data_IF_956415562064
#
_entry.id   IF_956415562064
#
_cell.length_a   1.000
_cell.length_b   1.000
_cell.length_c   1.000
_cell.angle_alpha   90.00
_cell.angle_beta   90.00
_cell.angle_gamma   90.00
#
_symmetry.space_group_name_H-M   'P 1'
#
loop_
_entity.id
_entity.type
_entity.pdbx_description
1 polymer ?
#
# COMPACT_ATOMS: atom_id res chain seq x y z
N UNK A 1 -10.12 -9.00 -5.05
CA UNK A 1 -10.55 -8.48 -3.83
C UNK A 1 -10.94 -6.86 -3.80
N UNK A 2 -10.04 -6.31 -4.00
CA UNK A 2 -10.49 -4.85 -4.20
C UNK A 2 -11.97 -4.28 -5.34
N UNK A 3 -11.82 -5.15 -6.41
CA UNK A 3 -12.65 -5.23 -7.11
C UNK A 3 -14.10 -5.27 -6.53
N UNK A 4 -14.11 -6.37 -6.19
CA UNK A 4 -15.53 -7.37 -5.07
C UNK A 4 -16.17 -6.00 -4.01
N UNK A 5 -15.06 -5.72 -3.40
CA UNK A 5 -15.54 -5.09 -2.84
C UNK A 5 -16.32 -3.39 -3.45
N UNK A 6 -15.98 -3.09 -4.02
CA UNK A 6 -16.62 -2.04 -5.21
C UNK A 6 -17.78 -2.36 -5.76
N UNK A 7 -17.90 -3.49 -6.13
CA UNK A 7 -19.25 -4.47 -6.52
C UNK A 7 -20.65 -4.68 -5.68
N UNK A 8 -19.76 -4.31 -4.15
CA UNK A 8 -20.61 -5.81 -3.35
C UNK A 8 -21.27 -4.19 -2.49
N UNK A 9 -20.31 -2.86 -2.58
CA UNK A 9 -20.24 -1.89 -1.67
C UNK A 9 -20.46 -0.59 -2.42
N UNK A 10 -20.93 0.34 -1.75
CA UNK A 10 -21.22 1.36 -2.25
C UNK A 10 -20.57 2.85 -1.03
N UNK A 11 -20.37 4.07 -1.94
CA UNK A 11 -20.44 5.13 -0.77
C UNK A 11 -19.58 4.71 0.18
N UNK A 12 -19.42 4.99 1.29
CA UNK A 12 -18.85 5.25 2.82
C UNK A 12 -18.68 3.73 3.34
N UNK A 13 -19.44 2.58 2.45
CA UNK A 13 -19.50 1.11 3.68
C UNK A 13 -18.34 0.33 2.44
N UNK A 14 -18.07 1.10 1.02
CA UNK A 14 -16.71 0.67 0.29
C UNK A 14 -15.52 1.25 0.96
N UNK A 15 -15.60 2.31 1.21
CA UNK A 15 -14.45 3.18 1.86
C UNK A 15 -13.71 2.71 3.54
N UNK A 16 -14.99 2.30 4.33
CA UNK A 16 -14.73 1.46 5.43
C UNK A 16 -14.46 -0.10 5.17
N UNK A 17 -14.85 -0.79 4.36
CA UNK A 17 -14.59 -2.46 4.21
C UNK A 17 -12.96 -2.07 3.47
N UNK A 18 -12.58 -1.60 2.38
CA UNK A 18 -11.31 -1.30 1.99
C UNK A 18 -10.07 -1.09 3.26
N UNK A 19 -10.74 0.15 4.13
CA UNK A 19 -9.62 0.20 5.42
C UNK A 19 -9.50 -0.75 6.14
N UNK A 20 -10.73 -1.40 6.18
CA UNK A 20 -10.57 -2.87 7.07
C UNK A 20 -9.86 -4.26 6.13
N UNK A 21 -9.39 -4.78 5.34
CA UNK A 21 -8.77 -4.76 4.39
C UNK A 21 -7.43 -4.38 4.61
N UNK A 22 -7.52 -2.97 4.22
CA UNK A 22 -6.12 -2.26 4.55
C UNK A 22 -5.27 -2.84 5.92
N UNK A 23 -6.24 -2.67 6.71
CA UNK A 23 -5.58 -3.05 8.63
C UNK A 23 -5.32 -4.10 8.28
N UNK A 24 -5.93 -5.67 7.92
CA UNK A 24 -5.77 -6.73 7.70
C UNK A 24 -4.44 -7.14 7.02
N UNK A 25 -4.30 -6.25 5.99
CA UNK A 25 -3.03 -6.00 5.45
C UNK A 25 -1.52 -5.24 5.70
N UNK A 26 -2.07 -4.69 6.93
CA UNK A 26 -0.92 -4.15 7.60
C UNK A 26 -0.14 -4.84 8.90
N UNK A 27 -1.10 -5.89 9.38
CA UNK A 27 -1.27 -7.04 10.17
C UNK A 27 0.32 -8.02 9.40
N UNK A 28 0.15 -8.37 8.48
CA UNK A 28 0.61 -10.00 7.49
C UNK A 28 2.10 -9.65 8.12
N UNK A 29 3.10 -8.66 7.70
CA UNK A 29 4.25 -8.58 7.73
C UNK A 29 4.97 -8.64 9.33
N UNK A 30 3.94 -8.52 10.26
CA UNK A 30 4.85 -8.68 11.20
C UNK A 30 3.93 -9.74 12.07
N UNK A 31 3.25 -10.90 11.37
CA UNK A 31 2.94 -11.98 11.61
C UNK A 31 3.47 -13.31 11.38
N UNK A 32 4.49 -13.15 9.30
CA UNK A 32 4.57 -13.60 8.90
C UNK A 32 6.15 -14.05 8.93
N UNK A 33 6.97 -13.27 9.62
CA UNK A 33 8.36 -13.92 10.24
C UNK A 33 8.24 -14.48 11.37
N UNK A 34 7.06 -14.46 12.56
CA UNK A 34 6.89 -15.25 13.53
C UNK A 34 6.20 -16.79 12.75
N UNK A 35 5.23 -16.71 11.88
CA UNK A 35 4.98 -17.85 11.54
C UNK A 35 5.78 -18.32 10.52
N UNK A 36 6.62 -17.82 9.91
CA UNK A 36 7.83 -18.49 9.08
C UNK A 36 8.85 -18.89 9.99
N UNK A 37 9.17 -18.50 11.50
CA UNK A 37 9.79 -19.23 12.60
C UNK A 37 9.68 -20.15 12.79
N UNK A 38 8.65 -20.29 13.22
CA UNK A 38 7.24 -21.64 13.94
C UNK A 38 7.95 -23.06 13.29
N UNK A 39 7.81 -22.37 11.79
CA UNK A 39 7.85 -23.53 10.04
C UNK A 39 8.98 -24.16 10.16
N UNK A 40 9.97 -23.15 10.28
CA UNK A 40 11.41 -23.42 10.52
C UNK A 40 11.64 -24.25 11.48
N UNK A 41 11.03 -24.05 12.90
CA UNK A 41 11.91 -25.11 13.84
C UNK A 41 10.65 -26.35 13.49
N UNK A 42 10.09 -26.86 12.95
CA UNK A 42 9.19 -28.13 12.64
C UNK A 42 9.95 -28.98 11.53
N UNK A 43 10.55 -28.15 10.23
CA UNK A 43 11.56 -28.85 9.69
C UNK A 43 12.22 -27.44 8.78
N UNK A 44 13.03 -28.22 7.58
CA UNK A 44 13.71 -27.26 7.06
C UNK A 44 12.70 -26.43 6.31
N UNK A 45 13.73 -25.60 5.25
CA UNK A 45 12.85 -24.23 4.23
C UNK A 45 11.64 -24.90 3.18
N UNK A 46 11.83 -26.03 3.08
CA UNK A 46 10.55 -26.36 2.20
C UNK A 46 8.97 -26.56 2.73
N UNK A 47 9.06 -26.96 4.09
CA UNK A 47 8.18 -26.54 4.97
C UNK A 47 7.29 -25.16 4.88
N UNK A 48 7.84 -24.13 4.68
CA UNK A 48 7.48 -23.36 4.39
C UNK A 48 6.14 -23.29 3.13
N UNK A 49 7.09 -23.62 1.91
CA UNK A 49 6.53 -24.09 0.96
C UNK A 49 5.49 -24.63 0.97
N UNK A 50 5.21 -25.71 1.44
CA UNK A 50 4.17 -26.31 1.71
C UNK A 50 2.73 -26.01 2.22
N UNK A 51 3.41 -25.14 3.61
CA UNK A 51 2.27 -24.29 4.38
C UNK A 51 1.56 -23.78 3.11
N UNK A 52 2.03 -22.55 2.36
CA UNK A 52 2.32 -22.01 1.51
C UNK A 52 1.16 -22.64 0.62
N UNK A 53 1.16 -23.62 0.34
CA UNK A 53 0.49 -24.77 -1.10
C UNK A 53 -0.52 -25.04 -0.44
N UNK A 54 -0.91 -25.72 0.89
CA UNK A 54 -2.10 -26.20 1.48
C UNK A 54 -2.92 -24.83 2.04
N UNK A 55 -2.13 -23.94 2.66
CA UNK A 55 -3.13 -22.36 2.49
C UNK A 55 -3.48 -21.78 1.31
N UNK A 56 -3.25 -21.92 0.10
CA UNK A 56 -3.30 -21.63 -1.50
C UNK A 56 -4.79 -22.39 -1.55
N UNK A 57 -4.74 -23.69 -1.33
CA UNK A 57 -5.81 -24.60 -1.79
C UNK A 57 -6.72 -24.46 -1.12
N UNK A 58 -6.74 -24.07 0.63
CA UNK A 58 -7.45 -23.77 1.53
C UNK A 58 -8.52 -22.49 0.60
N UNK A 59 -7.44 -21.49 0.53
CA UNK A 59 -8.32 -20.08 0.33
C UNK A 59 -8.97 -20.42 -1.67
N UNK A 60 -8.64 -21.17 -2.44
CA UNK A 60 -9.10 -21.92 -3.63
C UNK A 60 -10.13 -22.69 -2.97
N UNK A 61 -10.26 -23.54 -2.14
CA UNK A 61 -11.80 -23.87 -1.28
C UNK A 61 -12.98 -22.85 -1.91
N UNK A 62 -12.37 -21.99 -0.50
CA UNK A 62 -13.25 -21.16 0.03
C UNK A 62 -13.61 -20.06 -0.61
N UNK A 63 -12.68 -19.63 -1.98
CA UNK A 63 -13.41 -19.01 -2.93
C UNK A 63 -14.57 -19.75 -3.73
N UNK A 64 -14.13 -20.65 -4.28
CA UNK A 64 -15.07 -21.26 -5.31
C UNK A 64 -15.99 -22.03 -4.57
N UNK A 65 -16.26 -22.07 -3.37
CA UNK A 65 -17.47 -22.78 -2.64
C UNK A 65 -18.26 -22.01 -1.64
N UNK A 66 -17.74 -21.04 -1.39
CA UNK A 66 -17.92 -19.62 -0.38
C UNK A 66 -18.61 -18.43 -0.68
N UNK A 67 -17.78 -18.06 -1.94
CA UNK A 67 -17.83 -16.70 -2.77
C UNK A 67 -18.65 -16.61 -3.95
N UNK A 68 -20.11 -16.06 -3.97
CA UNK A 68 -20.83 -15.93 -5.00
C UNK A 68 -20.27 -15.02 -6.43
N UNK A 69 -20.80 -15.13 -7.16
CA UNK A 69 -19.60 -14.52 -8.28
C UNK A 69 -20.67 -13.19 -8.84
N UNK A 70 -20.09 -12.52 -8.42
CA UNK A 70 -20.53 -10.47 -8.47
C UNK A 70 -20.36 -9.72 -9.93
N UNK A 71 -19.81 -10.47 -10.79
CA UNK A 71 -19.77 -10.02 -12.00
C UNK A 71 -21.05 -11.21 -13.44
N UNK A 72 -22.15 -9.86 -13.61
CA UNK A 72 -23.14 -10.71 -14.33
C UNK A 72 -22.39 -11.19 -15.66
N UNK A 73 -22.77 -12.43 -15.82
CA UNK A 73 -22.46 -12.99 -17.20
C UNK A 73 -22.59 -11.94 -18.63
N UNK A 74 -23.54 -11.15 -19.07
CA UNK A 74 -24.00 -10.12 -19.68
C UNK A 74 -22.12 -9.06 -20.04
N UNK A 75 -22.05 -9.23 -19.13
CA UNK A 75 -21.00 -7.86 -18.55
C UNK A 75 -19.31 -8.32 -18.68
N UNK A 76 -19.18 -9.91 -19.06
CA UNK A 76 -18.23 -10.44 -18.81
C UNK A 76 -17.59 -10.31 -20.18
N UNK A 77 -16.61 -9.91 -20.41
CA UNK A 77 -15.63 -9.69 -21.10
C UNK A 77 -14.86 -10.79 -21.93
N UNK A 78 -15.13 -11.71 -23.14
CA UNK A 78 -14.46 -12.83 -23.85
C UNK A 78 -13.16 -12.69 -23.68
N UNK A 79 -13.08 -14.31 -23.09
CA UNK A 79 -11.52 -14.64 -22.95
C UNK A 79 -10.92 -14.72 -24.09
N UNK A 80 -10.75 -13.40 -24.97
CA UNK A 80 -9.81 -13.11 -26.06
C UNK A 80 -8.70 -12.27 -25.60
N UNK A 81 -7.39 -12.47 -26.51
CA UNK A 81 -6.36 -11.75 -25.69
C UNK A 81 -6.57 -10.30 -26.31
N UNK A 82 -6.87 -10.23 -28.01
CA UNK A 82 -7.12 -8.81 -28.15
C UNK A 82 -8.24 -8.06 -27.79
N UNK A 83 -8.87 -8.31 -27.18
CA UNK A 83 -10.17 -7.35 -26.22
C UNK A 83 -9.31 -7.26 -25.07
N UNK A 84 -8.79 -8.27 -24.32
CA UNK A 84 -8.45 -7.96 -22.90
C UNK A 84 -6.94 -6.63 -23.46
N UNK A 85 -6.53 -6.93 -24.05
CA UNK A 85 -4.72 -5.47 -24.26
C UNK A 85 -5.80 -4.70 -24.68
N UNK A 86 -6.51 -4.56 -25.19
CA UNK A 86 -6.89 -3.33 -25.31
C UNK A 86 -7.55 -2.45 -24.61
N UNK A 87 -8.43 -3.19 -23.69
CA UNK A 87 -9.27 -2.55 -22.84
C UNK A 87 -7.98 -2.30 -21.27
N UNK A 88 -6.88 -3.17 -21.18
CA UNK A 88 -5.94 -3.04 -20.67
C UNK A 88 -5.28 -1.73 -20.94
N UNK A 89 -4.90 -1.42 -22.48
CA UNK A 89 -4.26 -0.14 -23.28
C UNK A 89 -5.02 1.54 -22.97
N UNK A 90 -6.54 1.02 -23.43
CA UNK A 90 -7.45 1.92 -22.89
C UNK A 90 -7.44 2.82 -21.41
N UNK A 91 -7.54 2.09 -20.57
CA UNK A 91 -7.57 2.12 -18.98
C UNK A 91 -6.11 2.25 -18.72
N UNK A 92 -5.35 2.34 -19.00
CA UNK A 92 -3.57 2.82 -18.77
C UNK A 92 -3.36 3.76 -19.95
N UNK A 93 -3.89 4.50 -21.10
CA UNK A 93 -3.60 5.46 -21.22
C UNK A 93 -4.70 6.70 -20.93
N UNK A 94 -5.83 6.49 -19.87
CA UNK A 94 -6.57 7.12 -19.05
C UNK A 94 -5.51 8.29 -18.57
N UNK A 95 -5.56 9.69 -18.60
CA UNK A 95 -4.91 9.91 -17.40
C UNK A 95 -5.07 10.34 -15.89
N UNK A 96 -6.60 10.71 -15.97
CA UNK A 96 -6.96 10.49 -14.30
C UNK A 96 -6.88 8.93 -14.07
N UNK A 97 -6.50 8.06 -14.57
CA UNK A 97 -6.44 6.23 -14.08
C UNK A 97 -5.04 6.33 -13.66
N UNK A 98 -4.30 6.57 -14.76
CA UNK A 98 -2.87 6.91 -14.29
C UNK A 98 -2.20 7.85 -13.04
N UNK A 99 -3.06 9.30 -13.19
CA UNK A 99 -2.65 9.86 -11.81
C UNK A 99 -2.89 9.33 -10.62
N UNK A 100 -4.14 8.62 -10.34
CA UNK A 100 -4.62 8.19 -8.68
C UNK A 100 -3.61 6.49 -9.35
N UNK A 101 -3.39 5.83 -10.32
CA UNK A 101 -2.90 4.32 -10.03
C UNK A 101 -0.99 4.72 -9.58
N UNK A 102 -0.43 6.18 -10.09
CA UNK A 102 0.86 6.50 -9.78
C UNK A 102 0.83 7.24 -8.29
N UNK A 103 -0.28 8.06 -7.48
CA UNK A 103 -0.14 8.36 -6.46
C UNK A 103 -0.17 7.10 -5.14
N UNK A 104 -1.52 6.59 -5.61
CA UNK A 104 -1.08 5.49 -4.51
C UNK A 104 0.07 4.73 -4.50
N UNK A 105 0.43 4.38 -5.88
CA UNK A 105 1.61 3.52 -5.38
C UNK A 105 2.71 3.86 -5.29
N UNK A 106 3.17 5.57 -5.47
CA UNK A 106 4.52 5.72 -5.15
C UNK A 106 3.91 6.42 -3.28
N UNK A 107 2.67 6.53 -3.05
CA UNK A 107 2.08 6.89 -1.88
C UNK A 107 2.56 6.02 -0.90
N UNK A 108 2.39 4.56 -1.07
CA UNK A 108 2.51 3.51 -0.96
C UNK A 108 4.34 2.93 -0.82
N UNK A 109 4.87 3.30 -1.66
CA UNK A 109 6.23 2.87 -2.31
C UNK A 109 7.03 3.98 -0.90
N UNK A 110 7.01 5.05 -0.70
CA UNK A 110 7.16 6.05 0.32
C UNK A 110 7.40 5.30 2.05
N UNK A 111 6.46 4.35 2.34
CA UNK A 111 6.81 3.12 3.28
C UNK A 111 7.59 1.93 3.13
N UNK A 112 6.76 1.18 1.80
CA UNK A 112 7.56 0.08 1.49
C UNK A 112 9.04 0.13 1.72
N UNK A 113 9.74 1.07 1.13
CA UNK A 113 11.34 1.11 1.03
C UNK A 113 11.51 0.61 2.52
N UNK A 114 11.33 1.12 3.74
CA UNK A 114 11.27 0.97 4.86
C UNK A 114 11.35 -0.30 5.53
N UNK A 115 10.31 -1.00 4.85
CA UNK A 115 9.85 -2.01 4.79
C UNK A 115 10.62 -3.41 4.45
N UNK A 116 11.30 -2.87 2.77
CA UNK A 116 11.59 -4.03 2.23
C UNK A 116 13.58 -3.88 2.57
N UNK A 117 13.62 -2.79 2.96
CA UNK A 117 15.03 -2.30 3.51
C UNK A 117 15.16 -2.35 4.90
N UNK A 118 14.20 -2.77 5.55
CA UNK A 118 14.03 -3.18 7.26
C UNK A 118 15.57 -3.73 7.66
N UNK A 119 16.22 -4.87 7.04
CA UNK A 119 17.32 -5.61 7.33
C UNK A 119 18.45 -4.42 7.05
N UNK A 120 19.03 -3.55 6.24
CA UNK A 120 19.64 -2.65 6.04
C UNK A 120 19.46 -1.28 7.29
N UNK A 121 18.53 -0.77 7.01
CA UNK A 121 17.67 0.22 8.26
C UNK A 121 18.48 -0.06 9.13
N UNK A 122 17.55 -1.69 9.92
CA UNK A 122 17.60 -2.12 11.01
C UNK A 122 18.89 -2.12 11.79
N UNK A 123 19.54 -3.52 10.66
CA UNK A 123 20.73 -4.11 11.99
C UNK A 123 21.72 -3.28 11.18
N UNK A 124 22.19 -2.52 10.05
CA UNK A 124 23.16 -2.46 9.78
C UNK A 124 23.45 -0.67 9.84
N UNK A 125 22.18 0.00 9.70
CA UNK A 125 22.62 2.15 9.70
C UNK A 125 21.99 2.17 11.43
N UNK A 126 21.03 1.42 11.95
CA UNK A 126 20.77 1.40 13.36
C UNK A 126 21.31 0.81 14.45
N UNK A 127 22.31 -0.23 13.72
CA UNK A 127 22.93 -1.16 14.64
C UNK A 127 22.47 -2.02 15.74
N UNK A 128 21.36 -2.14 15.88
CA UNK A 128 20.46 -2.69 16.39
C UNK A 128 20.42 -4.25 16.16
N UNK A 129 20.31 -5.39 17.14
CA UNK A 129 20.34 -7.16 16.47
C UNK A 129 19.30 -7.74 15.54
N UNK A 130 19.32 -8.91 14.98
CA UNK A 130 18.27 -9.50 14.23
C UNK A 130 17.19 -9.71 15.47
N UNK A 131 17.01 -9.93 16.40
CA UNK A 131 15.92 -9.76 17.41
C UNK A 131 14.77 -8.66 17.30
N UNK A 132 15.65 -7.49 17.15
CA UNK A 132 14.79 -6.23 17.47
C UNK A 132 14.19 -5.34 15.97
N UNK A 133 13.75 -6.31 15.44
CA UNK A 133 13.45 -6.04 14.49
C UNK A 133 11.52 -5.67 14.71
N UNK A 134 10.91 -5.78 15.85
CA UNK A 134 9.53 -5.79 16.23
C UNK A 134 10.04 -3.74 16.91
N UNK A 135 11.42 -3.21 16.59
CA UNK A 135 11.49 -2.11 17.53
C UNK A 135 10.84 -1.12 16.23
N UNK A 136 10.79 -1.42 15.17
CA UNK A 136 10.69 -0.69 14.20
C UNK A 136 9.07 -1.09 13.39
N UNK A 137 9.15 -2.13 13.37
CA UNK A 137 7.61 -3.05 13.07
C UNK A 137 6.48 -2.69 13.53
N UNK A 138 6.37 -2.85 15.10
CA UNK A 138 4.99 -2.46 15.69
C UNK A 138 4.93 -0.67 15.80
N UNK A 139 6.28 -0.15 15.72
CA UNK A 139 5.80 1.22 15.55
C UNK A 139 4.73 1.65 14.29
N UNK A 140 5.48 0.88 13.28
CA UNK A 140 5.15 1.42 11.96
C UNK A 140 3.44 0.58 11.80
N UNK A 141 3.65 -0.48 12.04
CA UNK A 141 1.84 -1.60 12.14
C UNK A 141 1.14 -0.48 12.56
N UNK A 142 1.53 -0.14 13.87
CA UNK A 142 0.66 0.68 14.60
C UNK A 142 0.01 2.12 14.07
N UNK A 143 0.81 2.62 13.49
CA UNK A 143 0.34 4.18 12.47
C UNK A 143 -0.30 3.36 11.42
N UNK A 144 -0.28 2.19 11.07
CA UNK A 144 -1.01 1.36 9.73
C UNK A 144 -2.63 1.57 10.14
N UNK A 145 -2.52 0.62 11.15
CA UNK A 145 -3.75 0.19 12.27
C UNK A 145 -4.53 1.18 12.27
N UNK A 146 -3.97 1.81 13.28
CA UNK A 146 -4.58 3.85 13.80
C UNK A 146 -5.17 4.04 12.31
N UNK A 147 -4.24 4.42 11.21
CA UNK A 147 -4.63 5.12 10.00
C UNK A 147 -5.98 4.73 9.45
N UNK A 148 -5.96 3.57 8.95
CA UNK A 148 -6.83 2.78 8.40
C UNK A 148 -8.12 2.65 9.42
N UNK A 149 -8.04 2.37 10.88
CA UNK A 149 -9.35 2.67 11.57
C UNK A 149 -9.74 3.90 11.39
N UNK A 150 -9.25 5.11 11.83
CA UNK A 150 -9.41 6.52 11.52
C UNK A 150 -10.15 7.10 10.34
N UNK A 151 -9.60 6.50 8.99
CA UNK A 151 -10.35 5.97 8.03
C UNK A 151 -11.75 5.40 8.07
N UNK A 152 -11.92 4.26 8.52
CA UNK A 152 -13.35 3.31 8.36
C UNK A 152 -13.83 4.35 9.25
N UNK A 153 -13.47 5.18 10.39
CA UNK A 153 -14.42 5.92 11.25
C UNK A 153 -15.06 7.03 10.33
N UNK A 154 -14.15 7.75 9.45
CA UNK A 154 -14.32 8.94 8.91
C UNK A 154 -15.03 8.85 7.55
N UNK A 155 -15.57 7.55 7.05
CA UNK A 155 -15.99 7.19 5.87
C UNK A 155 -17.08 7.18 5.84
N UNK A 156 -18.02 7.53 7.31
CA UNK A 156 -19.07 7.85 7.49
C UNK A 156 -19.55 9.60 7.26
N UNK A 157 -18.40 10.47 6.93
CA UNK A 157 -19.06 11.79 7.07
C UNK A 157 -19.06 12.24 5.71
N UNK A 158 -18.62 11.25 4.97
CA UNK A 158 -19.35 11.60 3.04
C UNK A 158 -17.95 12.31 2.69
N UNK A 159 -16.98 13.20 3.33
CA UNK A 159 -16.29 13.99 2.44
C UNK A 159 -14.47 13.20 2.28
N UNK A 160 -14.82 11.98 1.44
CA UNK A 160 -14.26 11.36 1.08
C UNK A 160 -12.68 11.81 0.43
N UNK A 161 -12.48 12.65 -0.04
CA UNK A 161 -11.47 13.21 -0.79
C UNK A 161 -10.87 14.77 -0.18
N UNK A 162 -11.29 14.97 1.04
CA UNK A 162 -10.69 15.47 2.52
C UNK A 162 -10.13 14.77 3.50
N UNK A 163 -10.75 13.55 3.47
CA UNK A 163 -10.00 12.56 4.50
C UNK A 163 -8.52 12.37 3.85
N UNK A 164 -8.62 11.70 2.14
CA UNK A 164 -7.84 11.56 1.33
C UNK A 164 -6.66 12.50 1.67
N UNK A 165 -6.99 14.16 1.17
CA UNK A 165 -6.16 15.15 1.88
C UNK A 165 -5.16 15.61 2.59
N UNK A 166 -6.40 14.98 3.73
CA UNK A 166 -5.52 15.50 4.99
C UNK A 166 -4.84 13.49 4.97
N UNK A 167 -4.80 13.00 4.97
CA UNK A 167 -3.94 11.54 5.08
C UNK A 167 -2.65 12.13 4.11
N UNK A 168 -2.82 12.45 2.97
CA UNK A 168 -1.91 12.70 2.27
C UNK A 168 -0.67 14.08 2.85
N UNK A 169 -1.27 15.10 3.42
CA UNK A 169 -0.80 16.41 4.23
C UNK A 169 -0.02 16.01 5.45
N UNK A 170 -0.37 14.99 6.52
CA UNK A 170 -0.08 13.96 7.83
C UNK A 170 1.47 13.59 6.98
N UNK A 171 1.08 12.81 5.98
CA UNK A 171 2.35 12.05 5.27
C UNK A 171 3.09 12.97 5.28
N UNK A 172 2.58 14.08 4.39
CA UNK A 172 4.02 15.02 4.00
C UNK A 172 4.75 15.95 5.10
N UNK A 173 3.68 15.90 6.29
CA UNK A 173 4.30 16.53 7.30
C UNK A 173 5.63 15.68 8.26
N UNK A 174 5.20 13.99 8.19
CA UNK A 174 5.84 13.35 8.67
C UNK A 174 6.96 12.85 7.55
N UNK A 175 7.07 13.28 6.13
CA UNK A 175 8.34 13.65 5.47
C UNK A 175 9.47 14.20 6.39
N UNK A 176 8.70 15.51 6.32
CA UNK A 176 9.73 17.01 6.62
C UNK A 176 9.87 16.69 7.85
N UNK A 177 9.16 16.15 9.18
CA UNK A 177 9.68 15.28 10.26
C UNK A 177 10.98 14.66 9.99
N UNK A 178 10.75 13.52 9.61
CA UNK A 178 11.88 11.94 8.90
C UNK A 178 13.19 13.01 8.72
N UNK A 179 12.94 13.72 7.69
CA UNK A 179 14.03 14.20 7.22
C UNK A 179 15.18 15.34 8.23
N UNK A 180 14.05 16.14 8.77
CA UNK A 180 15.04 17.15 9.88
C UNK A 180 15.27 15.96 10.96
N UNK A 181 14.81 14.90 11.43
CA UNK A 181 15.25 13.62 12.17
C UNK A 181 16.94 13.46 11.72
N UNK A 182 16.41 12.58 11.27
CA UNK A 182 17.51 12.41 10.14
C UNK A 182 18.56 12.98 9.33
N UNK A 183 18.42 14.35 9.55
CA UNK A 183 19.77 15.42 9.01
C UNK A 183 20.31 15.77 10.39
N UNK A 184 19.72 15.35 12.00
CA UNK A 184 20.13 15.83 13.05
C UNK A 184 21.56 14.39 13.83
N UNK A 185 21.74 14.95 15.14
CA UNK A 185 22.48 13.83 15.77
C UNK A 185 21.61 12.65 15.74
N UNK A 186 20.08 12.90 15.61
CA UNK A 186 19.12 11.99 16.67
C UNK A 186 19.09 11.07 15.40
N UNK A 187 19.68 10.79 14.44
CA UNK A 187 19.77 10.13 13.27
C UNK A 187 19.12 8.70 13.61
N UNK A 188 20.48 8.35 14.45
CA UNK A 188 20.23 7.14 14.39
C UNK A 188 20.06 6.52 16.52
N UNK A 189 19.25 7.43 17.11
CA UNK A 189 19.13 7.14 18.28
C UNK A 189 17.44 7.08 18.60
N UNK A 190 17.50 5.76 19.06
CA UNK A 190 16.10 5.56 19.42
C UNK A 190 15.27 6.57 20.19
N UNK A 191 13.93 6.75 20.19
CA UNK A 191 13.21 6.07 19.15
C UNK A 191 12.95 6.96 17.96
N UNK A 192 14.03 8.19 17.72
CA UNK A 192 13.76 8.71 16.41
C UNK A 192 13.76 8.55 15.07
N UNK A 193 14.29 7.39 14.33
CA UNK A 193 14.65 7.48 13.39
C UNK A 193 12.89 6.43 12.89
N UNK A 194 12.56 5.86 13.67
CA UNK A 194 11.21 5.30 13.68
C UNK A 194 10.11 6.07 13.85
N UNK A 195 9.99 7.29 14.00
CA UNK A 195 8.90 8.25 14.63
C UNK A 195 8.39 8.46 12.93
N UNK A 196 9.00 8.88 11.89
CA UNK A 196 9.20 9.66 10.76
C UNK A 196 8.47 8.25 10.15
N UNK A 197 8.88 7.15 9.86
CA UNK A 197 8.47 6.15 8.67
C UNK A 197 6.81 5.58 9.53
N UNK A 198 6.61 5.38 10.60
CA UNK A 198 5.47 4.91 11.50
C UNK A 198 4.72 6.51 11.09
N UNK A 199 4.95 7.46 11.23
CA UNK A 199 3.81 8.39 10.63
C UNK A 199 3.39 8.21 8.93
N UNK A 200 4.28 8.68 8.71
CA UNK A 200 4.15 8.41 7.36
C UNK A 200 2.92 7.02 6.91
N UNK A 201 3.66 6.17 7.51
CA UNK A 201 2.43 4.77 7.42
C UNK A 201 1.45 5.15 7.90
N UNK A 202 0.95 5.75 9.42
CA UNK A 202 -0.12 6.27 9.42
C UNK A 202 -1.32 7.74 8.54
N UNK A 203 -0.43 8.18 7.55
CA UNK A 203 -1.06 9.31 6.84
C UNK A 203 -1.13 8.34 5.15
N UNK A 204 -0.42 7.42 4.86
CA UNK A 204 -0.48 6.81 3.47
C UNK A 204 -2.14 5.83 4.29
N UNK A 205 -1.98 5.30 5.40
CA UNK A 205 -3.55 4.41 5.43
C UNK A 205 -4.46 5.03 5.48
N UNK A 206 -4.84 6.01 5.98
CA UNK A 206 -5.66 7.14 5.97
C UNK A 206 -6.23 7.57 4.67
N UNK A 207 -5.09 8.01 3.53
CA UNK A 207 -5.25 8.28 2.35
C UNK A 207 -5.62 7.06 1.54
N UNK A 208 -5.18 5.74 1.27
CA UNK A 208 -4.57 4.94 0.30
C UNK A 208 -6.13 4.49 0.03
N UNK A 209 -6.90 3.79 0.76
CA UNK A 209 -8.31 3.28 0.38
C UNK A 209 -9.18 4.10 0.04
N UNK A 210 -9.03 5.40 -0.24
CA UNK A 210 -9.83 6.45 -0.73
C UNK A 210 -9.59 6.57 -2.37
N UNK A 211 -7.86 6.39 -2.22
CA UNK A 211 -7.18 6.43 -3.88
C UNK A 211 -8.15 5.32 -4.75
N UNK A 212 -7.44 4.53 -3.67
CA UNK A 212 -7.88 2.88 -4.27
C UNK A 212 -9.58 3.08 -4.93
N UNK A 213 -10.35 2.99 -4.52
CA UNK A 213 -11.85 3.80 -4.35
C UNK A 213 -11.92 4.50 -5.57
N UNK A 214 -11.58 5.67 -5.83
CA UNK A 214 -11.83 6.63 -6.78
C UNK A 214 -11.15 6.11 -7.51
N UNK A 215 -10.29 5.59 -7.85
CA UNK A 215 -9.83 4.89 -9.41
C UNK A 215 -10.14 3.88 -9.73
N UNK A 216 -10.74 3.00 -9.00
CA UNK A 216 -11.87 1.92 -9.36
C UNK A 216 -13.20 2.75 -10.00
N UNK A 217 -13.34 3.84 -9.25
CA UNK A 217 -15.18 4.14 -9.87
C UNK A 217 -14.72 4.98 -11.26
N UNK A 218 -13.66 5.41 -11.78
CA UNK A 218 -13.26 5.85 -12.99
C UNK A 218 -13.53 4.67 -14.30
N UNK A 219 -13.84 3.36 -13.72
CA UNK A 219 -13.71 2.63 -14.43
C UNK A 219 -15.15 1.26 -14.11
N UNK A 220 -16.83 1.73 -14.06
CA UNK A 220 -17.43 1.15 -13.25
C UNK A 220 -17.85 -0.33 -13.94
N UNK A 221 -17.38 -0.80 -15.19
CA UNK A 221 -17.75 -2.03 -15.88
C UNK A 221 -16.40 -2.73 -15.90
N UNK A 222 -15.22 -2.00 -15.85
CA UNK A 222 -14.06 -2.78 -16.26
C UNK A 222 -13.11 -2.63 -14.65
N UNK A 223 -13.56 -2.64 -13.49
CA UNK A 223 -13.00 -2.65 -11.81
C UNK A 223 -12.11 -3.77 -12.15
N UNK A 224 -11.66 -4.50 -12.37
CA UNK A 224 -11.31 -6.10 -12.40
C UNK A 224 -9.65 -5.27 -12.80
N UNK A 225 -9.76 -5.06 -14.78
CA UNK A 225 -8.80 -4.80 -15.19
C UNK A 225 -8.00 -2.73 -15.16
N UNK A 226 -9.06 -2.45 -14.10
CA UNK A 226 -8.65 -1.26 -13.39
C UNK A 226 -7.40 -1.35 -12.11
N UNK A 227 -8.20 -2.89 -11.31
CA UNK A 227 -7.32 -3.02 -10.14
C UNK A 227 -5.68 -3.88 -10.17
N UNK A 228 -6.00 -4.76 -11.71
CA UNK A 228 -5.20 -5.33 -12.00
C UNK A 228 -4.05 -4.80 -12.27
N UNK A 229 -4.27 -3.45 -13.22
CA UNK A 229 -3.46 -2.17 -14.00
C UNK A 229 -2.66 -1.94 -12.57
N UNK A 230 -3.12 -1.46 -11.78
CA UNK A 230 -2.75 -0.53 -10.75
C UNK A 230 -2.41 -1.51 -9.79
N UNK A 231 -2.00 -2.87 -9.50
CA UNK A 231 -1.74 -3.66 -8.79
C UNK A 231 -0.26 -4.16 -9.24
N UNK A 232 -0.43 -4.23 -11.03
CA UNK A 232 0.96 -4.54 -11.62
C UNK A 232 2.04 -2.92 -11.63
N UNK A 233 1.68 -1.93 -11.50
CA UNK A 233 2.54 -0.45 -11.36
C UNK A 233 2.99 -1.00 -9.77
N UNK A 234 2.18 -1.03 -8.53
CA UNK A 234 2.63 -1.30 -7.34
C UNK A 234 3.92 -2.39 -7.30
N UNK A 235 3.54 -3.67 -7.62
CA UNK A 235 4.61 -4.82 -7.70
C UNK A 235 5.62 -4.13 -8.69
N UNK A 236 5.65 -3.62 -9.91
CA UNK A 236 6.77 -3.35 -10.86
C UNK A 236 7.35 -2.11 -10.01
N UNK A 237 7.29 -1.30 -9.28
CA UNK A 237 7.65 0.00 -8.66
C UNK A 237 8.30 -0.56 -7.09
N UNK A 238 7.60 -1.81 -6.65
CA UNK A 238 8.19 -2.45 -5.29
C UNK A 238 9.44 -3.35 -5.95
N UNK A 239 9.50 -3.69 -6.91
CA UNK A 239 10.42 -4.25 -7.90
C UNK A 239 11.97 -3.51 -7.70
N UNK A 240 11.21 -2.44 -8.40
CA UNK A 240 12.60 -1.67 -8.74
C UNK A 240 12.97 -1.07 -7.01
N UNK A 241 12.13 -0.75 -6.04
CA UNK A 241 12.53 -0.10 -4.72
C UNK A 241 13.46 -1.14 -4.34
N UNK A 242 13.07 -2.91 -4.03
CA UNK A 242 14.08 -3.46 -3.93
C UNK A 242 15.38 -3.96 -4.25
N UNK A 243 15.41 -3.26 -5.97
CA UNK A 243 16.16 -4.28 -7.05
C UNK A 243 17.58 -2.77 -6.83
N UNK A 244 16.74 -1.87 -6.90
CA UNK A 244 17.53 -0.73 -7.40
C UNK A 244 17.65 0.58 -6.52
N UNK A 245 16.40 0.90 -5.60
CA UNK A 245 16.75 2.36 -5.21
C UNK A 245 16.99 1.85 -4.16
N UNK A 246 16.61 0.77 -2.95
CA UNK A 246 17.06 0.22 -1.38
C UNK A 246 18.95 0.05 -2.16
N UNK A 247 19.47 -0.60 -2.99
CA UNK A 247 20.97 -0.42 -2.62
C UNK A 247 21.72 0.83 -3.13
N UNK A 248 20.91 1.64 -3.97
CA UNK A 248 21.68 2.73 -4.08
C UNK A 248 21.64 3.60 -3.00
N UNK A 249 20.25 3.74 -2.08
CA UNK A 249 20.37 4.80 -0.81
C UNK A 249 20.36 4.06 0.40
N UNK A 250 21.09 3.05 0.52
CA UNK A 250 21.27 2.22 1.84
C UNK A 250 22.89 2.88 1.87
N UNK A 251 23.64 3.83 2.47
CA UNK A 251 24.58 4.57 2.53
C UNK A 251 24.32 5.34 4.12
N UNK A 252 22.80 5.55 4.04
CA UNK A 252 22.44 6.52 5.60
C UNK A 252 21.00 7.05 5.53
N UNK A 253 20.93 6.79 7.19
CA UNK A 253 19.40 6.52 7.30
C UNK A 253 18.43 7.90 6.37
N UNK A 254 19.04 9.08 6.60
CA UNK A 254 19.23 10.24 5.86
C UNK A 254 18.86 10.46 4.20
N UNK A 255 19.72 9.09 3.17
CA UNK A 255 19.51 8.78 2.10
C UNK A 255 18.45 7.97 1.71
N UNK A 256 17.85 7.58 2.69
CA UNK A 256 16.51 6.93 2.83
C UNK A 256 15.71 6.65 2.96
N UNK A 257 15.59 8.15 4.04
CA UNK A 257 14.88 9.37 4.35
C UNK A 257 13.92 9.88 2.75
N UNK A 258 15.41 10.44 2.24
CA UNK A 258 15.32 11.16 1.01
C UNK A 258 14.38 10.53 -0.38
N UNK A 259 14.59 9.20 -0.36
CA UNK A 259 14.01 8.58 -1.12
C UNK A 259 12.35 8.54 -1.15
N UNK A 260 11.93 8.12 0.37
CA UNK A 260 11.07 7.90 0.42
C UNK A 260 10.02 9.54 0.45
N UNK A 261 11.06 10.08 0.75
CA UNK A 261 10.42 11.55 0.43
C UNK A 261 10.22 12.32 -1.20
N UNK A 262 10.82 11.84 -1.72
CA UNK A 262 10.98 12.27 -3.53
C UNK A 262 9.31 11.02 -3.50
N UNK A 263 9.06 9.94 -3.01
CA UNK A 263 7.89 8.64 -3.68
C UNK A 263 6.61 9.71 -2.94
N UNK A 264 6.95 10.21 -1.54
CA UNK A 264 5.77 10.12 -1.04
C UNK A 264 5.41 12.00 -1.34
N UNK A 265 6.36 13.24 -1.65
CA UNK A 265 6.13 14.30 -2.41
C UNK A 265 5.80 13.97 -3.61
N UNK A 266 6.05 13.17 -4.57
CA UNK A 266 5.18 13.01 -6.17
C UNK A 266 4.14 12.17 -5.62
N UNK A 267 3.35 11.31 -4.44
CA UNK A 267 2.45 10.90 -4.76
C UNK A 267 1.19 11.86 -3.99
N UNK A 268 1.04 12.49 -3.44
CA UNK A 268 0.49 13.98 -2.99
C UNK A 268 0.72 14.99 -4.22
N UNK A 269 1.35 15.41 -4.70
CA UNK A 269 1.13 16.41 -5.95
C UNK A 269 0.36 15.69 -7.21
N UNK A 270 0.71 14.44 -7.75
CA UNK A 270 -0.19 13.62 -8.24
C UNK A 270 -1.57 14.16 -7.91
N UNK A 271 -1.68 13.48 -6.54
CA UNK A 271 -3.11 14.06 -5.82
C UNK A 271 -3.53 15.08 -5.98
N UNK A 272 -3.00 16.18 -6.06
CA UNK A 272 -3.57 17.25 -5.99
C UNK A 272 -3.35 17.87 -6.95
N UNK A 273 -3.17 17.49 -8.45
CA UNK A 273 -3.20 17.24 -9.72
C UNK A 273 -4.01 17.01 -10.28
N UNK A 274 -4.79 15.69 -9.60
CA UNK A 274 -5.81 15.25 -9.71
C UNK A 274 -7.03 16.12 -9.59
N UNK A 275 -7.09 16.72 -7.89
CA UNK A 275 -8.41 17.91 -8.03
C UNK A 275 -8.25 18.62 -8.30
N UNK A 276 -6.94 19.46 -8.83
CA UNK A 276 -6.93 20.60 -9.72
C UNK A 276 -8.06 20.32 -10.96
N UNK A 277 -7.42 19.07 -11.28
CA UNK A 277 -8.05 19.02 -13.33
C UNK A 277 -9.64 18.49 -12.97
N UNK A 278 -10.14 17.99 -11.27
CA UNK A 278 -11.50 17.41 -11.62
C UNK A 278 -12.09 18.84 -10.99
N UNK A 279 -11.70 19.56 -10.66
CA UNK A 279 -12.33 21.17 -10.47
C UNK A 279 -12.77 21.90 -11.59
N UNK A 280 -11.73 21.68 -12.68
CA UNK A 280 -12.19 22.62 -13.77
C UNK A 280 -13.00 21.76 -14.99
N UNK A 281 -13.50 20.55 -14.27
CA UNK A 281 -14.18 19.46 -15.63
C UNK A 281 -15.64 19.76 -15.09
N UNK A 282 -15.91 20.36 -13.50
CA UNK A 282 -17.28 20.13 -12.78
C UNK A 282 -17.82 21.99 -13.06
#
# INVERSE_FOLDING_TARGET
>A
SRALVRDLYDGWQAQRVMAQVSMIFGIAPALAPVVGGWLLAIGDWEVIFFFLTGYAALLLALITFGLPESHPEEKRTPLQMGPIFANMRNVAADGPFARLAFASSLGFSAQFLYIAGAPIFIVRLLGLGERDFWVFFVPMITGMIVGSYVNSRLAEWGHTEKVASIGLAIMLGAIALNLGLTSSPLATQLPWPIVGPALIAFGMSLAFPILQLTMLDLFPEKRGTAASLQSFVSLLLNALIAGVVIPAVSASVFSMALASAVFGVTAAGLWAWHLLVARRVA
#
